data_IF_222674550755
#
_entry.id   IF_222674550755
#
_cell.length_a   1.000
_cell.length_b   1.000
_cell.length_c   1.000
_cell.angle_alpha   90.00
_cell.angle_beta   90.00
_cell.angle_gamma   90.00
#
_symmetry.space_group_name_H-M   'P 1'
#
loop_
_entity.id
_entity.type
_entity.pdbx_description
1 polymer ?
#
# COMPACT_ATOMS: atom_id res chain seq x y z
N UNK A 1 -57.94 -39.33 68.07
CA UNK A 1 -58.66 -38.67 67.61
C UNK A 1 -57.82 -37.30 66.86
N UNK A 2 -57.28 -37.60 66.40
CA UNK A 2 -57.24 -37.33 64.51
C UNK A 2 -57.40 -36.53 63.73
N UNK A 3 -56.16 -35.50 63.48
CA UNK A 3 -55.68 -34.60 62.72
C UNK A 3 -56.12 -34.77 61.34
N UNK A 4 -57.09 -33.87 60.89
CA UNK A 4 -57.42 -33.34 59.42
C UNK A 4 -56.58 -32.73 58.29
N UNK A 5 -55.14 -33.48 57.93
CA UNK A 5 -54.95 -32.57 56.86
C UNK A 5 -56.02 -32.37 55.30
N UNK A 6 -55.78 -31.19 54.97
CA UNK A 6 -56.26 -30.52 53.44
C UNK A 6 -54.83 -30.63 52.83
N UNK A 7 -55.17 -31.60 51.36
CA UNK A 7 -54.40 -31.94 50.56
C UNK A 7 -54.89 -31.03 49.11
N UNK A 8 -54.07 -29.91 48.94
CA UNK A 8 -54.50 -29.61 47.18
C UNK A 8 -54.11 -30.45 46.16
N UNK A 9 -54.72 -30.43 45.27
CA UNK A 9 -54.37 -30.92 43.97
C UNK A 9 -53.27 -30.05 43.09
N UNK A 10 -52.43 -31.13 42.23
CA UNK A 10 -51.47 -30.56 41.58
C UNK A 10 -52.18 -29.82 40.21
N UNK A 11 -51.33 -29.25 39.41
CA UNK A 11 -52.10 -28.53 37.59
C UNK A 11 -51.00 -29.18 37.29
N UNK A 12 -51.69 -30.01 36.53
CA UNK A 12 -51.19 -30.68 35.24
C UNK A 12 -50.92 -30.13 34.02
N UNK A 13 -49.26 -29.62 33.53
CA UNK A 13 -49.08 -29.19 32.76
C UNK A 13 -49.02 -30.05 31.38
N UNK A 14 -49.61 -29.70 30.19
CA UNK A 14 -49.84 -30.11 29.87
C UNK A 14 -48.56 -30.36 28.56
N UNK A 15 -47.98 -31.75 28.54
CA UNK A 15 -46.70 -31.57 27.28
C UNK A 15 -47.42 -31.15 25.73
N UNK A 16 -47.09 -30.79 24.95
CA UNK A 16 -47.51 -30.17 23.79
C UNK A 16 -46.81 -31.74 22.63
N UNK A 17 -48.13 -32.41 21.97
CA UNK A 17 -47.72 -33.49 21.56
C UNK A 17 -46.61 -33.83 20.49
N UNK A 18 -46.23 -34.86 20.01
CA UNK A 18 -45.31 -35.19 18.84
C UNK A 18 -45.06 -34.32 17.76
N UNK A 19 -46.21 -34.50 17.23
CA UNK A 19 -47.57 -33.09 16.46
C UNK A 19 -46.94 -31.92 15.84
N UNK A 20 -46.69 -31.41 17.24
CA UNK A 20 -46.13 -30.05 16.95
C UNK A 20 -44.82 -29.79 17.23
N UNK A 21 -44.24 -30.81 17.55
CA UNK A 21 -42.67 -31.12 17.41
C UNK A 21 -42.05 -31.63 15.76
N UNK A 22 -42.87 -32.38 15.39
CA UNK A 22 -42.64 -32.61 13.66
C UNK A 22 -43.02 -31.40 12.82
N UNK A 23 -43.83 -30.71 13.22
CA UNK A 23 -44.70 -29.37 12.52
C UNK A 23 -43.29 -28.22 12.33
N UNK A 24 -43.06 -28.32 14.11
CA UNK A 24 -42.16 -26.64 13.72
C UNK A 24 -41.07 -27.36 13.42
N UNK A 25 -39.94 -28.26 13.49
CA UNK A 25 -38.73 -29.02 12.62
C UNK A 25 -39.50 -28.92 10.93
N UNK A 26 -40.34 -29.03 10.75
CA UNK A 26 -40.53 -29.05 9.12
C UNK A 26 -40.54 -27.37 8.53
N UNK A 27 -41.25 -26.72 9.42
CA UNK A 27 -41.26 -25.35 9.27
C UNK A 27 -39.90 -24.67 9.10
N UNK A 28 -39.10 -25.12 10.70
CA UNK A 28 -37.88 -24.19 10.18
C UNK A 28 -36.73 -25.01 9.52
N UNK A 29 -36.95 -26.12 8.50
CA UNK A 29 -36.44 -26.59 7.72
C UNK A 29 -36.64 -25.61 6.34
N UNK A 30 -37.91 -25.48 6.41
CA UNK A 30 -38.52 -25.48 4.98
C UNK A 30 -37.99 -23.30 4.57
N UNK A 31 -38.13 -22.98 5.96
CA UNK A 31 -37.69 -21.71 5.98
C UNK A 31 -36.31 -21.38 5.86
N UNK A 32 -35.54 -22.08 6.01
CA UNK A 32 -34.10 -21.98 6.09
C UNK A 32 -33.73 -22.59 5.25
N UNK A 33 -33.99 -23.40 3.92
CA UNK A 33 -33.97 -23.83 2.49
C UNK A 33 -34.27 -22.34 1.56
N UNK A 34 -35.53 -21.96 2.17
CA UNK A 34 -35.84 -20.85 1.53
C UNK A 34 -35.09 -19.75 1.70
N UNK A 35 -34.95 -19.45 2.83
CA UNK A 35 -33.42 -18.38 2.79
C UNK A 35 -32.51 -18.62 2.42
N UNK A 36 -32.19 -19.91 2.34
CA UNK A 36 -31.10 -20.27 1.08
C UNK A 36 -30.86 -20.05 -0.17
N UNK A 37 -32.12 -20.40 -1.00
CA UNK A 37 -32.57 -20.31 -2.32
C UNK A 37 -32.64 -18.80 -2.36
N UNK A 38 -32.95 -17.76 -1.33
CA UNK A 38 -32.98 -16.06 -1.89
C UNK A 38 -31.72 -15.46 -1.55
N UNK A 39 -31.21 -16.19 -1.28
CA UNK A 39 -29.39 -16.04 -0.77
C UNK A 39 -28.28 -16.21 -2.18
N UNK A 40 -28.62 -17.32 -3.01
CA UNK A 40 -28.34 -17.87 -3.87
C UNK A 40 -27.82 -16.77 -4.85
N UNK A 41 -29.00 -15.32 -4.88
CA UNK A 41 -29.09 -14.73 -6.78
C UNK A 41 -28.54 -13.27 -6.28
N UNK A 42 -27.41 -13.23 -5.46
CA UNK A 42 -26.87 -11.81 -5.59
C UNK A 42 -25.86 -12.05 -6.88
N UNK A 43 -26.43 -11.55 -8.65
CA UNK A 43 -25.28 -11.17 -8.94
C UNK A 43 -25.05 -9.64 -8.49
N UNK A 44 -23.24 -10.46 -8.55
CA UNK A 44 -22.52 -9.04 -8.15
C UNK A 44 -22.01 -8.79 -9.23
N UNK A 45 -22.41 -7.34 -10.16
CA UNK A 45 -22.22 -7.02 -11.15
C UNK A 45 -20.99 -6.99 -11.52
N UNK A 46 -20.02 -6.92 -12.50
CA UNK A 46 -18.32 -7.62 -12.82
C UNK A 46 -18.08 -6.60 -13.18
N UNK A 47 -18.53 -5.14 -13.19
CA UNK A 47 -17.91 -4.18 -13.62
C UNK A 47 -16.82 -3.40 -12.63
N UNK A 48 -16.01 -4.27 -12.09
CA UNK A 48 -15.43 -3.23 -11.61
C UNK A 48 -13.37 -2.98 -12.15
N UNK A 49 -13.41 -3.43 -13.43
CA UNK A 49 -12.27 -3.70 -13.60
C UNK A 49 -11.65 -1.98 -14.12
N UNK A 50 -12.24 -1.09 -14.11
CA UNK A 50 -11.38 0.22 -14.37
C UNK A 50 -11.16 1.09 -12.96
N UNK A 51 -11.82 0.69 -12.06
CA UNK A 51 -11.28 1.26 -10.51
C UNK A 51 -10.86 0.43 -9.94
N UNK A 52 -10.33 -0.44 -10.14
CA UNK A 52 -9.27 -1.15 -9.60
C UNK A 52 -8.21 -1.20 -9.77
N UNK A 53 -7.73 -0.79 -11.32
CA UNK A 53 -5.94 -0.34 -11.83
C UNK A 53 -6.15 1.22 -10.88
N UNK A 54 -7.03 2.15 -10.76
CA UNK A 54 -6.41 3.87 -10.60
C UNK A 54 -6.19 3.45 -8.87
N UNK A 55 -7.03 2.92 -7.87
CA UNK A 55 -7.14 2.69 -6.95
C UNK A 55 -5.90 2.00 -6.27
N UNK A 56 -4.98 1.03 -7.02
CA UNK A 56 -4.30 0.47 -6.77
C UNK A 56 -3.29 1.49 -7.02
N UNK A 57 -2.94 2.62 -8.30
CA UNK A 57 -1.85 3.31 -8.65
C UNK A 57 -1.76 4.26 -7.21
N UNK A 58 -2.89 5.17 -6.96
CA UNK A 58 -2.95 6.36 -5.69
C UNK A 58 -2.90 5.01 -4.55
N UNK A 59 -2.55 4.01 -4.08
CA UNK A 59 -2.37 3.29 -2.88
C UNK A 59 -1.00 3.16 -2.94
N UNK A 60 -0.13 2.95 -3.88
CA UNK A 60 1.16 2.90 -4.01
C UNK A 60 1.22 4.12 -4.10
N UNK A 61 1.17 5.17 -4.75
CA UNK A 61 1.40 6.62 -4.52
C UNK A 61 1.72 7.15 -2.90
N UNK A 62 0.49 6.94 -2.28
CA UNK A 62 0.12 7.26 -1.04
C UNK A 62 1.34 6.60 0.03
N UNK A 63 1.55 5.45 -0.66
CA UNK A 63 2.48 4.12 0.56
C UNK A 63 4.21 5.06 0.48
N UNK A 64 4.21 4.93 -0.83
CA UNK A 64 5.23 5.94 -1.17
C UNK A 64 5.51 7.09 -0.50
N UNK A 65 4.44 8.43 -0.44
CA UNK A 65 4.62 9.15 0.19
C UNK A 65 4.77 8.86 1.31
N UNK A 66 4.30 8.02 2.14
CA UNK A 66 4.26 7.92 3.34
C UNK A 66 5.83 7.45 3.91
N UNK A 67 6.37 6.48 3.25
CA UNK A 67 7.95 6.52 3.21
C UNK A 67 8.89 7.31 3.19
N UNK A 68 8.46 7.91 2.23
CA UNK A 68 9.65 9.27 1.54
C UNK A 68 9.18 10.04 2.67
N UNK A 69 7.59 10.22 3.12
CA UNK A 69 7.99 11.06 4.70
C UNK A 69 8.76 10.37 5.52
N UNK A 70 9.21 9.35 6.15
CA UNK A 70 9.41 9.18 7.19
C UNK A 70 11.17 9.26 6.78
N UNK A 71 11.80 8.84 5.14
CA UNK A 71 13.21 8.94 5.26
C UNK A 71 13.49 10.50 4.46
N UNK A 72 12.85 11.60 4.72
CA UNK A 72 13.18 12.92 4.72
C UNK A 72 12.76 13.68 6.14
N UNK A 73 12.33 12.34 7.24
CA UNK A 73 12.14 12.99 8.58
C UNK A 73 11.00 13.77 9.02
N UNK A 74 10.17 14.06 7.86
CA UNK A 74 8.35 14.79 7.96
C UNK A 74 7.78 14.02 9.17
N UNK A 75 8.17 12.58 9.71
CA UNK A 75 7.32 11.59 10.29
C UNK A 75 8.77 10.80 11.00
N UNK A 76 8.40 10.21 11.88
CA UNK A 76 9.41 9.83 12.70
C UNK A 76 8.96 8.32 13.25
N UNK A 77 7.57 7.84 12.42
CA UNK A 77 7.10 7.20 12.78
C UNK A 77 7.28 6.37 11.04
N UNK A 78 7.60 4.44 11.21
CA UNK A 78 7.98 3.88 9.88
C UNK A 78 6.72 3.66 9.41
N UNK A 79 6.44 3.65 8.40
CA UNK A 79 5.35 3.12 7.61
C UNK A 79 5.14 1.43 8.05
N UNK A 80 3.60 1.43 8.44
CA UNK A 80 3.28 0.04 8.64
C UNK A 80 2.32 -0.41 7.33
N UNK A 81 2.79 -1.16 6.77
CA UNK A 81 1.62 -1.71 5.72
C UNK A 81 0.49 -1.61 6.26
N UNK A 82 -0.49 -0.83 5.84
CA UNK A 82 -2.49 -0.80 6.77
C UNK A 82 -2.74 -2.27 6.42
N UNK A 83 -3.10 -2.84 7.34
CA UNK A 83 -3.52 -4.29 7.28
C UNK A 83 -4.77 -3.70 6.19
N UNK A 84 -5.22 -4.89 5.49
CA UNK A 84 -6.71 -4.76 4.53
C UNK A 84 -7.24 -5.25 5.27
N UNK A 85 -8.62 -4.56 5.61
CA UNK A 85 -9.79 -4.44 6.53
C UNK A 85 -9.90 -6.40 6.61
N UNK A 86 -9.51 -6.11 7.97
CA UNK A 86 -9.35 -7.54 8.84
C UNK A 86 -10.65 -8.69 8.46
N UNK A 87 -10.56 -9.00 7.46
CA UNK A 87 -11.23 -10.03 7.56
C UNK A 87 -10.94 -11.58 9.08
N UNK A 88 -12.17 -12.10 9.90
CA UNK A 88 -12.05 -12.59 10.75
C UNK A 88 -11.00 -13.72 10.62
N UNK A 89 -11.33 -14.19 9.67
CA UNK A 89 -10.22 -15.63 9.02
C UNK A 89 -8.66 -14.99 9.33
N UNK A 90 -8.21 -13.69 8.67
CA UNK A 90 -7.13 -13.18 9.26
C UNK A 90 -6.81 -12.90 10.48
N UNK A 91 -7.76 -12.56 11.44
CA UNK A 91 -7.45 -12.75 13.05
C UNK A 91 -6.84 -13.95 13.31
N UNK A 92 -8.11 -15.38 12.70
CA UNK A 92 -7.24 -16.46 13.26
C UNK A 92 -6.50 -16.80 13.29
N UNK A 93 -6.53 -16.57 11.81
CA UNK A 93 -4.58 -17.05 11.06
C UNK A 93 -3.52 -16.60 11.90
N UNK A 94 -3.27 -14.99 12.01
CA UNK A 94 -2.52 -14.46 13.20
C UNK A 94 -2.19 -15.38 14.58
N UNK A 95 -3.19 -15.36 14.91
CA UNK A 95 -3.41 -16.48 16.17
C UNK A 95 -2.72 -17.85 16.43
N UNK A 96 -2.72 -18.29 15.06
CA UNK A 96 -2.25 -19.41 15.07
C UNK A 96 -1.28 -19.62 14.53
N UNK A 97 -0.61 -18.64 13.63
CA UNK A 97 0.88 -18.75 13.12
C UNK A 97 1.57 -17.06 13.08
N UNK A 98 1.62 -16.63 14.45
CA UNK A 98 2.65 -15.40 14.53
C UNK A 98 4.15 -15.19 14.22
N UNK A 99 4.60 -15.78 13.47
CA UNK A 99 6.31 -16.12 13.61
C UNK A 99 5.96 -14.86 12.12
N UNK A 100 5.47 -15.28 10.80
CA UNK A 100 5.60 -14.74 9.58
C UNK A 100 6.03 -13.33 9.45
N UNK A 101 4.91 -12.74 10.35
CA UNK A 101 4.81 -11.16 9.94
C UNK A 101 5.84 -9.89 10.57
N UNK A 102 6.54 -11.00 11.77
CA UNK A 102 7.32 -9.46 12.39
C UNK A 102 9.12 -9.70 11.69
N UNK A 103 9.40 -10.45 11.32
CA UNK A 103 10.20 -10.68 10.38
C UNK A 103 10.49 -9.78 9.25
N UNK A 104 9.40 -9.15 8.78
CA UNK A 104 9.35 -8.76 7.46
C UNK A 104 9.24 -7.08 7.75
N UNK A 105 8.51 -6.58 8.96
CA UNK A 105 8.42 -5.49 9.15
C UNK A 105 10.01 -4.73 10.07
N UNK A 106 10.68 -5.43 9.82
CA UNK A 106 12.22 -5.20 10.38
C UNK A 106 12.83 -4.88 9.76
N UNK A 107 12.62 -5.97 8.26
CA UNK A 107 13.81 -5.89 7.10
C UNK A 107 13.09 -4.16 6.83
N UNK A 108 11.90 -4.17 6.43
CA UNK A 108 11.68 -2.89 5.73
C UNK A 108 12.09 -1.16 6.47
N UNK A 109 11.74 -1.40 7.73
CA UNK A 109 12.26 -0.56 9.09
C UNK A 109 13.98 -0.35 8.72
N UNK A 110 14.72 -1.18 8.47
CA UNK A 110 15.91 -0.89 8.58
C UNK A 110 16.36 -0.26 7.22
N UNK A 111 15.96 -0.52 5.95
CA UNK A 111 16.06 -0.38 4.77
C UNK A 111 15.49 1.02 4.96
N UNK A 112 14.41 1.48 5.44
CA UNK A 112 14.03 3.42 5.52
C UNK A 112 15.05 4.20 6.28
N UNK A 113 15.09 3.09 7.73
CA UNK A 113 16.11 3.86 8.43
C UNK A 113 17.75 4.25 7.77
N UNK A 114 18.14 3.19 6.87
CA UNK A 114 19.43 3.64 5.90
C UNK A 114 19.26 4.36 4.42
N UNK A 115 18.11 4.53 4.63
CA UNK A 115 17.72 5.68 3.13
C UNK A 115 17.75 7.09 4.51
N UNK A 116 17.01 6.98 5.06
CA UNK A 116 16.91 8.33 6.00
C UNK A 116 18.52 9.20 6.94
N UNK A 117 19.08 8.26 6.55
CA UNK A 117 20.35 8.39 6.95
C UNK A 117 21.18 9.02 5.97
N UNK A 118 21.06 8.43 4.68
CA UNK A 118 21.69 8.94 3.53
C UNK A 118 20.98 10.20 2.67
N UNK A 119 19.93 10.54 3.21
CA UNK A 119 18.58 11.84 2.52
C UNK A 119 19.57 13.11 2.47
N UNK A 120 20.53 13.26 3.49
CA UNK A 120 20.90 14.29 3.11
C UNK A 120 22.12 14.76 2.41
N UNK A 121 22.76 13.39 2.34
CA UNK A 121 23.72 13.26 1.19
C UNK A 121 23.20 12.93 -0.02
N UNK A 122 21.85 12.33 -0.36
CA UNK A 122 21.24 12.80 -2.07
C UNK A 122 20.57 14.32 -1.85
N UNK A 123 20.35 14.77 -1.02
CA UNK A 123 20.06 16.09 -1.37
C UNK A 123 20.89 17.16 -1.43
N UNK A 124 21.92 16.88 -1.24
CA UNK A 124 23.58 17.66 -1.57
C UNK A 124 23.56 17.13 -3.17
N UNK A 125 23.85 16.56 -3.56
CA UNK A 125 24.28 15.94 -4.61
C UNK A 125 23.52 16.38 -5.78
N UNK A 126 21.94 16.08 -5.28
CA UNK A 126 20.78 16.87 -6.37
C UNK A 126 20.95 18.10 -6.43
N UNK A 127 21.04 19.03 -5.49
CA UNK A 127 21.17 20.60 -5.00
C UNK A 127 22.63 21.37 -6.08
N UNK A 128 23.87 20.76 -5.97
CA UNK A 128 24.52 20.67 -6.63
C UNK A 128 24.76 20.00 -8.36
N UNK A 129 23.33 19.83 -8.55
CA UNK A 129 23.13 18.84 -9.93
C UNK A 129 24.43 17.65 -10.35
N UNK A 130 24.84 17.08 -9.56
CA UNK A 130 25.37 15.93 -9.16
C UNK A 130 24.87 14.71 -9.78
N UNK A 131 23.54 14.87 -9.15
CA UNK A 131 22.71 13.82 -9.58
C UNK A 131 21.18 14.27 -9.98
N UNK A 132 20.34 13.49 -10.50
CA UNK A 132 19.39 13.17 -11.14
C UNK A 132 18.21 12.02 -10.66
N UNK A 133 16.98 12.78 -10.62
CA UNK A 133 15.82 11.76 -10.29
C UNK A 133 15.47 11.39 -11.31
N UNK A 134 15.12 9.93 -11.99
CA UNK A 134 14.55 9.19 -12.90
C UNK A 134 13.43 8.54 -12.65
N UNK A 135 12.37 8.23 -14.44
CA UNK A 135 11.12 8.01 -14.07
C UNK A 135 10.96 6.74 -13.79
N UNK A 136 11.83 5.85 -12.88
CA UNK A 136 11.63 4.78 -12.25
C UNK A 136 11.82 5.25 -10.74
N UNK A 137 12.56 6.34 -10.40
CA UNK A 137 12.45 6.40 -8.96
C UNK A 137 13.58 6.24 -8.96
N UNK A 138 14.93 6.23 -9.43
CA UNK A 138 16.33 6.28 -9.19
C UNK A 138 17.28 7.20 -9.42
N UNK A 139 18.57 7.19 -8.83
CA UNK A 139 19.08 8.48 -9.18
C UNK A 139 19.93 7.96 -9.68
N UNK A 140 20.40 9.06 -11.12
CA UNK A 140 21.34 9.15 -11.94
C UNK A 140 22.25 9.83 -11.84
N UNK A 141 23.71 9.77 -11.83
CA UNK A 141 24.59 10.61 -11.44
C UNK A 141 25.08 11.07 -13.10
N UNK A 142 25.02 12.61 -12.21
CA UNK A 142 25.60 13.35 -13.65
C UNK A 142 27.11 13.97 -13.19
N UNK A 143 27.91 13.65 -14.37
CA UNK A 143 29.53 13.57 -14.64
C UNK A 143 29.45 15.53 -13.92
N UNK A 144 30.24 16.26 -13.51
CA UNK A 144 30.79 17.45 -13.67
C UNK A 144 32.50 17.61 -13.37
N UNK A 145 32.49 17.87 -14.86
CA UNK A 145 34.56 18.27 -14.61
C UNK A 145 35.15 18.97 -13.96
N UNK A 146 34.30 19.56 -12.88
CA UNK A 146 34.86 20.35 -12.02
C UNK A 146 35.46 19.69 -10.96
N UNK A 147 34.81 18.08 -10.56
CA UNK A 147 35.12 16.83 -9.63
C UNK A 147 36.18 16.48 -10.13
N UNK A 148 37.22 16.61 -8.96
CA UNK A 148 38.45 15.69 -8.66
C UNK A 148 37.71 14.16 -8.64
N UNK A 149 38.70 12.99 -8.71
CA UNK A 149 38.66 11.81 -9.04
C UNK A 149 37.64 11.01 -7.92
N UNK A 150 38.28 11.68 -6.73
CA UNK A 150 37.96 11.31 -5.58
C UNK A 150 36.29 11.79 -5.08
N UNK A 151 36.29 13.08 -5.05
CA UNK A 151 34.65 13.31 -5.15
C UNK A 151 33.85 12.63 -6.38
N UNK A 152 34.39 12.55 -7.32
CA UNK A 152 33.38 11.94 -8.08
C UNK A 152 33.28 10.46 -7.59
N UNK A 153 33.89 9.66 -7.18
CA UNK A 153 33.80 8.11 -6.55
C UNK A 153 33.06 8.04 -5.29
N UNK A 154 33.42 8.98 -4.83
CA UNK A 154 32.08 9.40 -3.35
C UNK A 154 30.71 9.51 -3.99
N UNK A 155 30.64 10.10 -4.81
CA UNK A 155 29.35 10.75 -4.85
C UNK A 155 28.52 9.27 -5.95
N UNK A 156 29.21 8.98 -6.73
CA UNK A 156 29.54 7.54 -7.10
C UNK A 156 28.79 6.30 -6.21
N UNK A 157 29.38 6.24 -5.51
CA UNK A 157 28.94 5.21 -4.22
C UNK A 157 28.03 5.97 -3.74
N UNK A 158 27.40 6.91 -3.41
CA UNK A 158 26.45 7.66 -2.68
C UNK A 158 25.49 7.26 -3.35
N UNK A 159 25.08 7.38 -4.62
CA UNK A 159 23.99 7.22 -5.83
C UNK A 159 24.03 5.67 -5.98
N UNK A 160 25.20 4.99 -5.69
CA UNK A 160 24.95 3.46 -5.78
C UNK A 160 24.18 2.93 -4.75
N UNK A 161 24.86 3.25 -3.59
CA UNK A 161 24.60 2.86 -2.34
C UNK A 161 22.77 3.57 -1.59
N UNK A 162 22.24 4.41 -2.15
CA UNK A 162 20.90 4.92 -2.12
C UNK A 162 20.13 4.09 -3.30
N UNK A 163 20.60 3.51 -4.68
CA UNK A 163 19.73 2.85 -5.12
C UNK A 163 19.84 1.55 -5.44
N UNK A 164 20.78 1.10 -4.31
CA UNK A 164 20.56 -0.63 -4.04
C UNK A 164 19.45 -0.55 -2.80
N UNK A 165 19.39 0.17 -1.94
CA UNK A 165 18.19 0.43 -1.08
C UNK A 165 17.06 0.61 -1.43
N UNK A 166 16.75 1.58 -2.41
CA UNK A 166 15.67 2.01 -3.13
C UNK A 166 14.92 0.63 -4.21
N UNK A 167 16.18 -0.18 -4.59
CA UNK A 167 15.29 -1.80 -5.28
C UNK A 167 15.27 -2.42 -4.20
N UNK A 168 15.77 -2.94 -2.55
CA UNK A 168 14.99 -3.44 -1.71
C UNK A 168 13.90 -2.93 -1.44
N UNK A 169 13.98 -1.75 -1.48
CA UNK A 169 12.89 -1.17 -0.07
C UNK A 169 11.60 -1.43 -1.58
N UNK A 170 11.57 -1.23 -2.79
CA UNK A 170 10.41 -1.73 -3.80
C UNK A 170 9.95 -3.05 -4.00
N UNK A 171 11.21 -3.73 -3.82
CA UNK A 171 11.15 -5.53 -4.07
C UNK A 171 10.50 -5.47 -2.42
N UNK A 172 10.16 -5.23 -1.68
CA UNK A 172 9.86 -5.42 -0.36
C UNK A 172 8.09 -5.15 -0.30
N UNK A 173 7.87 -3.79 -0.77
CA UNK A 173 6.67 -3.34 -1.18
C UNK A 173 6.06 -4.03 -2.15
N UNK A 174 6.47 -4.68 -3.32
CA UNK A 174 5.99 -5.40 -3.99
C UNK A 174 5.33 -6.68 -3.61
N UNK A 175 6.63 -7.60 -2.50
CA UNK A 175 6.27 -9.04 -2.08
C UNK A 175 5.23 -8.60 -1.09
N UNK A 176 4.82 -7.37 -0.80
CA UNK A 176 3.78 -7.21 0.28
C UNK A 176 2.39 -7.12 -0.38
N UNK A 177 2.34 -6.86 -2.05
CA UNK A 177 1.38 -6.55 -2.38
C UNK A 177 0.83 -7.79 -3.52
N UNK A 178 1.93 -9.00 -3.15
CA UNK A 178 1.51 -10.19 -4.21
C UNK A 178 0.52 -10.53 -4.58
N UNK A 179 -0.77 -10.77 -3.84
CA UNK A 179 -1.94 -11.02 -4.04
C UNK A 179 -2.37 -10.25 -5.47
N UNK A 180 -2.03 -9.44 -5.54
CA UNK A 180 -2.70 -8.16 -6.21
C UNK A 180 -1.77 -7.89 -7.70
N UNK A 181 -1.23 -9.17 -7.58
CA UNK A 181 -0.34 -9.14 -8.86
C UNK A 181 0.72 -7.63 -9.14
N UNK A 182 0.43 -6.99 -8.62
CA UNK A 182 1.65 -5.43 -8.26
C UNK A 182 2.95 -5.93 -8.59
N UNK A 183 3.48 -5.25 -9.92
CA UNK A 183 4.88 -5.53 -9.93
C UNK A 183 6.18 -4.60 -9.65
N UNK A 184 6.92 -4.44 -9.30
CA UNK A 184 7.94 -4.18 -8.65
C UNK A 184 8.10 -2.53 -9.67
N UNK A 185 8.19 -2.89 -11.48
CA UNK A 185 7.94 -1.76 -11.93
C UNK A 185 6.97 -0.91 -12.20
N UNK A 186 5.98 -1.34 -11.08
CA UNK A 186 4.94 -0.65 -10.99
C UNK A 186 4.62 0.54 -9.25
N UNK A 187 5.52 -0.23 -8.35
CA UNK A 187 5.96 0.79 -7.28
C UNK A 187 6.86 1.57 -7.49
N UNK A 188 8.41 0.82 -8.49
CA UNK A 188 9.34 1.77 -8.94
C UNK A 188 8.22 3.72 -9.85
N UNK A 189 7.11 3.17 -10.34
CA UNK A 189 6.84 4.25 -10.97
C UNK A 189 5.89 5.37 -10.16
N UNK A 190 5.13 4.57 -8.61
CA UNK A 190 4.68 5.24 -7.75
C UNK A 190 5.76 6.21 -7.11
N UNK A 191 6.96 5.51 -6.86
CA UNK A 191 7.81 6.23 -6.30
C UNK A 191 8.63 7.66 -6.95
N UNK A 192 8.80 7.16 -8.44
CA UNK A 192 8.97 8.23 -9.10
C UNK A 192 8.36 9.39 -9.24
N UNK A 193 7.29 8.76 -9.32
CA UNK A 193 6.18 10.10 -9.72
C UNK A 193 6.04 11.21 -7.81
N UNK A 194 6.16 10.43 -6.87
CA UNK A 194 6.18 11.45 -5.87
C UNK A 194 7.74 12.09 -5.30
N UNK A 195 8.68 11.37 -6.19
CA UNK A 195 9.65 12.13 -5.90
C UNK A 195 9.89 13.24 -6.47
N UNK A 196 9.07 13.44 -7.85
CA UNK A 196 8.92 14.26 -9.21
C UNK A 196 8.07 15.60 -8.90
N UNK A 197 7.32 15.17 -7.61
CA UNK A 197 6.19 16.11 -6.72
C UNK A 197 7.22 16.88 -6.40
N UNK A 198 8.17 16.52 -5.24
CA UNK A 198 9.40 16.69 -4.16
C UNK A 198 9.99 17.27 -4.83
N UNK A 199 10.64 17.28 -6.14
CA UNK A 199 11.99 17.92 -6.49
C UNK A 199 11.92 19.19 -6.53
N UNK A 200 13.19 19.77 -6.18
CA UNK A 200 12.72 21.53 -6.30
C UNK A 200 12.90 21.90 -7.42
N UNK A 201 13.33 23.16 -7.42
CA UNK A 201 13.41 24.09 -9.06
C UNK A 201 15.24 23.75 -8.65
N UNK A 202 15.42 23.85 -9.79
CA UNK A 202 16.91 23.28 -10.45
C UNK A 202 17.41 21.90 -10.39
N UNK A 203 16.84 21.29 -9.77
CA UNK A 203 17.32 19.58 -9.66
C UNK A 203 16.78 18.81 -11.10
N UNK A 204 17.58 17.92 -11.26
CA UNK A 204 17.39 17.36 -12.47
C UNK A 204 16.41 16.04 -12.34
N UNK A 205 15.52 16.14 -13.44
CA UNK A 205 14.43 15.14 -13.27
C UNK A 205 13.78 14.51 -14.42
N UNK A 206 13.72 13.10 -14.76
CA UNK A 206 13.28 12.73 -15.65
C UNK A 206 11.73 12.66 -15.92
N UNK A 207 11.06 13.54 -16.95
CA UNK A 207 10.02 13.37 -17.29
C UNK A 207 9.31 12.05 -17.12
N UNK A 208 7.96 11.64 -16.74
CA UNK A 208 7.20 10.29 -16.82
C UNK A 208 7.26 9.73 -18.48
N UNK A 209 7.32 8.49 -18.95
CA UNK A 209 6.47 8.44 -20.33
C UNK A 209 5.12 8.90 -20.11
N UNK A 210 4.60 8.62 -21.65
CA UNK A 210 3.47 9.24 -22.16
C UNK A 210 2.60 8.34 -21.23
N UNK A 211 1.31 9.06 -20.46
CA UNK A 211 0.25 8.32 -19.80
C UNK A 211 -0.11 9.05 -18.46
N UNK A 212 -1.27 9.04 -17.76
CA UNK A 212 -2.03 9.81 -16.99
C UNK A 212 -0.80 10.46 -16.01
N UNK A 213 0.21 9.90 -15.65
CA UNK A 213 1.25 10.52 -14.79
C UNK A 213 1.98 11.51 -15.45
N UNK A 214 2.14 11.21 -16.59
CA UNK A 214 3.15 12.79 -17.51
C UNK A 214 1.41 13.84 -17.70
N UNK A 215 0.41 13.25 -17.63
CA UNK A 215 -0.10 14.05 -18.15
C UNK A 215 -0.74 14.97 -17.34
N UNK A 216 -0.96 14.67 -15.62
CA UNK A 216 -0.94 14.74 -14.72
C UNK A 216 0.08 15.78 -14.09
N UNK A 217 1.54 15.55 -14.83
CA UNK A 217 2.97 16.12 -14.32
C UNK A 217 1.94 17.35 -14.97
N UNK A 218 2.23 17.27 -16.28
CA UNK A 218 2.57 18.62 -17.67
C UNK A 218 0.97 19.28 -17.06
N UNK A 219 -0.06 19.49 -16.33
CA UNK A 219 -1.22 20.21 -15.73
C UNK A 219 -0.40 20.73 -14.46
N UNK A 220 0.50 20.43 -13.91
CA UNK A 220 1.38 20.84 -12.60
C UNK A 220 1.65 22.37 -12.78
N UNK A 221 1.55 23.16 -12.18
CA UNK A 221 2.90 24.35 -12.01
C UNK A 221 3.99 23.99 -12.24
N UNK A 222 4.47 23.17 -11.79
CA UNK A 222 5.99 22.85 -12.72
C UNK A 222 5.97 22.17 -14.13
N UNK A 223 5.36 21.49 -14.34
CA UNK A 223 5.28 20.89 -15.79
C UNK A 223 4.39 22.80 -16.67
N UNK A 224 3.84 23.57 -16.57
CA UNK A 224 3.84 24.55 -16.94
C UNK A 224 4.38 25.10 -17.29
N UNK A 225 5.71 25.32 -16.15
CA UNK A 225 6.79 25.98 -16.32
C UNK A 225 7.66 26.07 -17.15
N UNK A 226 7.78 24.63 -17.40
CA UNK A 226 8.46 23.43 -18.37
C UNK A 226 8.22 24.14 -19.70
N UNK A 227 6.67 24.60 -20.10
CA UNK A 227 6.28 25.04 -21.33
C UNK A 227 6.21 23.57 -22.41
N UNK A 228 7.34 24.14 -23.50
CA UNK A 228 8.20 23.37 -24.52
C UNK A 228 9.06 22.16 -23.90
N UNK A 229 9.63 22.53 -23.40
CA UNK A 229 10.06 21.27 -22.62
C UNK A 229 9.70 20.27 -21.72
N UNK A 230 8.62 20.46 -21.62
CA UNK A 230 7.89 19.29 -20.93
C UNK A 230 7.18 18.11 -22.04
N UNK A 231 8.02 17.05 -22.18
CA UNK A 231 8.08 16.16 -23.45
C UNK A 231 8.19 14.80 -22.37
N UNK A 232 7.72 13.48 -22.74
CA UNK A 232 7.36 12.51 -22.12
C UNK A 232 9.15 11.74 -22.48
N UNK A 233 9.47 11.47 -20.92
CA UNK A 233 10.57 11.02 -20.72
C UNK A 233 12.28 11.99 -20.95
N UNK A 234 11.84 13.10 -21.35
CA UNK A 234 12.72 13.89 -21.26
C UNK A 234 13.26 14.52 -19.90
N UNK A 235 14.82 14.64 -19.59
CA UNK A 235 15.48 14.84 -19.00
C UNK A 235 15.43 16.54 -18.80
N UNK A 236 15.21 17.16 -17.43
CA UNK A 236 14.90 18.21 -17.61
C UNK A 236 15.25 18.84 -16.04
N UNK A 237 15.59 20.67 -16.60
CA UNK A 237 16.07 21.45 -14.47
C UNK A 237 14.79 21.62 -14.38
N UNK A 238 14.17 20.88 -13.54
CA UNK A 238 13.20 21.90 -12.72
C UNK A 238 12.70 23.36 -12.75
N UNK A 239 12.45 24.23 -13.42
CA UNK A 239 12.22 25.42 -13.06
C UNK A 239 11.17 26.25 -11.92
#
# INVERSE_FOLDING_TARGET
MLSRQASMPAVGRLRPGKEVLKMKRIVVVVVLAVFLAVMGCVRIPSKFEAHITVDIRQEIQQRAASSLDFIEGKTDTVPVPESKKTSWRDSVQRFLMPVACAAAADAKTAILSSLRERSGQVADLKARRLAGENNRGYLEFRDDPSLDARQRDEARQVVAAENKDRKLLYEEDARAEKDRNVTVTLIERGYAVERLKRAKTGEWVQLPPKGDDFDAFKTSPAGQRLGADCVPEAWVILK
#
